data_IF_756668010272
#
_entry.id   IF_756668010272
#
_cell.length_a   1.000
_cell.length_b   1.000
_cell.length_c   1.000
_cell.angle_alpha   90.00
_cell.angle_beta   90.00
_cell.angle_gamma   90.00
#
_symmetry.space_group_name_H-M   'P 1'
#
loop_
_entity.id
_entity.type
_entity.pdbx_description
1 polymer ?
#
# COMPACT_ATOMS: atom_id res chain seq x y z
N UNK A 1 -4.98 5.66 2.71
CA UNK A 1 -3.44 6.20 2.53
C UNK A 1 -2.69 5.02 2.71
N UNK A 2 -2.19 4.83 1.96
CA UNK A 2 -0.87 3.39 1.60
C UNK A 2 0.41 4.01 2.30
N UNK A 3 1.18 3.36 2.95
CA UNK A 3 2.34 3.73 2.65
C UNK A 3 3.59 3.20 1.60
N UNK A 4 4.01 3.81 1.29
CA UNK A 4 4.81 3.53 -0.18
C UNK A 4 6.19 3.96 -0.11
N UNK A 5 6.73 3.11 -0.29
CA UNK A 5 8.42 3.57 -0.90
C UNK A 5 8.68 3.58 -2.09
N UNK A 6 9.14 4.47 -2.42
CA UNK A 6 8.92 4.55 -4.40
C UNK A 6 10.53 3.70 -4.69
N UNK A 7 10.54 2.73 -5.53
CA UNK A 7 11.47 2.15 -6.25
C UNK A 7 12.17 2.71 -7.14
N UNK A 8 10.99 3.07 -7.95
CA UNK A 8 11.46 3.53 -9.29
C UNK A 8 10.49 4.84 -10.03
N UNK A 9 10.95 5.65 -10.95
CA UNK A 9 10.34 6.71 -11.64
C UNK A 9 11.11 6.58 -12.98
N UNK A 10 9.89 6.27 -14.09
CA UNK A 10 10.33 6.49 -15.31
C UNK A 10 9.66 7.40 -16.65
N UNK A 11 9.45 7.71 -17.29
CA UNK A 11 8.44 7.97 -18.87
C UNK A 11 8.14 6.52 -19.09
N UNK A 12 7.08 6.83 -19.80
CA UNK A 12 6.05 6.05 -20.19
C UNK A 12 5.20 5.99 -22.04
N UNK A 13 5.58 6.11 -22.86
CA UNK A 13 4.79 6.15 -23.58
C UNK A 13 4.32 5.22 -24.54
N UNK A 14 4.40 4.08 -24.57
CA UNK A 14 3.26 3.04 -24.54
C UNK A 14 3.58 1.50 -23.39
N UNK A 15 2.35 0.77 -23.80
CA UNK A 15 2.90 -0.81 -22.78
C UNK A 15 4.36 -0.94 -23.17
N UNK A 16 4.94 -0.58 -23.96
CA UNK A 16 6.81 -1.87 -24.08
C UNK A 16 7.07 -0.83 -23.16
N UNK A 17 7.36 0.80 -23.39
CA UNK A 17 8.08 1.51 -22.50
C UNK A 17 7.62 1.30 -20.98
N UNK A 18 6.28 1.03 -20.58
CA UNK A 18 6.04 0.24 -19.14
C UNK A 18 6.40 -0.72 -18.68
N UNK A 19 6.74 -1.99 -19.92
CA UNK A 19 7.30 -2.95 -19.44
C UNK A 19 8.79 -2.83 -19.08
N UNK A 20 9.60 -2.45 -20.35
CA UNK A 20 10.83 -2.05 -20.04
C UNK A 20 11.27 -1.42 -18.54
N UNK A 21 10.55 -0.10 -18.50
CA UNK A 21 10.98 0.61 -17.35
C UNK A 21 10.83 -0.19 -16.37
N UNK A 22 9.93 -1.18 -16.13
CA UNK A 22 10.17 -2.56 -14.35
C UNK A 22 10.86 -3.55 -14.82
N UNK A 23 11.31 -3.93 -16.02
CA UNK A 23 12.01 -5.06 -16.45
C UNK A 23 13.51 -4.55 -15.94
N UNK A 24 13.82 -3.44 -16.15
CA UNK A 24 15.13 -2.68 -15.46
C UNK A 24 15.47 -2.64 -14.12
N UNK A 25 14.25 -3.00 -13.47
CA UNK A 25 14.60 -2.86 -11.57
C UNK A 25 15.27 -3.77 -11.56
N UNK A 26 16.45 -4.42 -10.37
CA UNK A 26 16.63 -5.34 -9.68
C UNK A 26 16.04 -6.10 -8.91
N UNK A 27 15.36 -6.83 -9.06
CA UNK A 27 14.10 -8.22 -8.54
C UNK A 27 14.46 -8.23 -7.73
N UNK A 28 16.04 -9.07 -7.84
CA UNK A 28 16.50 -9.98 -7.04
C UNK A 28 16.41 -9.55 -5.66
N UNK A 29 16.88 -8.10 -5.45
CA UNK A 29 17.04 -7.25 -4.53
C UNK A 29 15.69 -7.09 -3.42
N UNK A 30 14.80 -7.10 -4.30
CA UNK A 30 13.42 -6.83 -3.52
C UNK A 30 12.75 -7.91 -3.52
N UNK A 31 12.97 -8.98 -3.88
CA UNK A 31 12.02 -10.60 -3.75
C UNK A 31 12.85 -11.85 -4.32
N UNK A 32 12.33 -12.74 -2.88
CA UNK A 32 13.00 -14.24 -3.11
C UNK A 32 12.42 -14.34 -4.85
N UNK A 33 13.16 -15.69 -5.37
CA UNK A 33 13.21 -16.56 -6.37
C UNK A 33 11.61 -17.08 -6.16
N UNK A 34 11.70 -17.79 -5.38
CA UNK A 34 9.90 -18.28 -4.98
C UNK A 34 9.17 -17.99 -3.48
N UNK A 35 9.18 -16.40 -3.77
CA UNK A 35 8.13 -14.92 -2.97
C UNK A 35 6.83 -15.11 -3.80
N UNK A 36 6.17 -14.47 -3.03
CA UNK A 36 4.94 -14.25 -3.74
C UNK A 36 4.70 -12.55 -4.11
N UNK A 37 4.11 -12.05 -5.06
CA UNK A 37 4.08 -10.70 -5.58
C UNK A 37 2.43 -10.84 -6.01
N UNK A 38 1.96 -8.78 -5.46
CA UNK A 38 0.98 -8.72 -5.66
C UNK A 38 1.23 -7.37 -6.91
N UNK A 39 0.41 -7.10 -7.18
CA UNK A 39 0.54 -5.61 -8.34
C UNK A 39 -0.79 -4.94 -8.36
N UNK A 40 -0.94 -3.89 -7.57
CA UNK A 40 -1.92 -2.38 -8.01
C UNK A 40 -1.58 -1.22 -9.08
N UNK A 41 -2.53 -1.67 -10.35
CA UNK A 41 -2.41 -0.54 -10.98
C UNK A 41 -3.06 0.71 -11.08
N UNK A 42 -2.95 1.88 -11.36
CA UNK A 42 -3.73 2.98 -11.02
C UNK A 42 -3.47 4.17 -12.49
N UNK A 43 -4.25 5.28 -13.11
CA UNK A 43 -3.99 5.83 -13.90
C UNK A 43 -4.41 5.48 -15.51
N UNK A 44 -4.28 6.27 -16.42
CA UNK A 44 -4.62 5.97 -17.51
C UNK A 44 -3.46 6.85 -18.39
N UNK A 45 -3.53 6.31 -19.64
CA UNK A 45 -2.12 6.79 -20.66
C UNK A 45 -1.38 6.13 -21.40
N UNK A 46 -0.23 6.46 -22.26
CA UNK A 46 0.34 5.46 -22.81
C UNK A 46 -0.28 4.24 -23.38
N UNK A 47 -1.39 4.68 -24.00
CA UNK A 47 -1.52 3.24 -24.50
C UNK A 47 -2.74 2.25 -23.76
N UNK A 48 -2.94 2.51 -22.63
CA UNK A 48 -2.90 1.83 -21.25
C UNK A 48 -4.15 2.35 -20.46
N UNK A 49 -5.38 1.78 -21.47
CA UNK A 49 -6.74 2.31 -20.43
C UNK A 49 -7.18 1.29 -19.74
N UNK A 50 -6.76 0.34 -19.48
CA UNK A 50 -7.78 -0.94 -18.58
C UNK A 50 -6.29 -1.11 -17.76
N UNK A 51 -7.03 -0.69 -16.17
CA UNK A 51 -5.85 -1.23 -15.07
C UNK A 51 -5.17 -2.50 -14.60
N UNK A 52 -6.27 -3.34 -15.30
CA UNK A 52 -5.99 -4.97 -15.08
C UNK A 52 -4.93 -5.43 -16.13
N UNK A 53 -5.05 -5.13 -17.55
CA UNK A 53 -3.97 -4.87 -18.57
C UNK A 53 -2.50 -4.21 -18.06
N UNK A 54 -2.49 -2.97 -17.73
CA UNK A 54 -1.87 -2.35 -17.09
C UNK A 54 -0.79 -3.33 -15.62
N UNK A 55 -1.65 -3.83 -14.53
CA UNK A 55 -1.04 -4.79 -13.94
C UNK A 55 -0.97 -5.79 -14.07
N UNK A 56 -1.07 -6.57 -15.21
CA UNK A 56 -0.25 -7.73 -15.81
C UNK A 56 0.78 -7.41 -17.06
N UNK A 57 0.64 -6.18 -17.24
CA UNK A 57 2.33 -6.09 -18.30
C UNK A 57 3.14 -5.62 -17.00
N UNK A 58 2.71 -5.23 -15.89
CA UNK A 58 3.76 -4.77 -14.69
C UNK A 58 4.61 -6.32 -13.85
N UNK A 59 3.29 -7.13 -14.04
CA UNK A 59 3.67 -8.48 -13.31
C UNK A 59 4.28 -9.46 -14.35
N UNK A 60 4.19 -9.36 -15.76
CA UNK A 60 5.29 -9.85 -16.56
C UNK A 60 6.11 -9.38 -16.29
N UNK A 61 6.78 -8.35 -17.00
CA UNK A 61 8.27 -7.63 -16.51
C UNK A 61 8.83 -7.71 -15.32
N UNK A 62 8.41 -7.68 -14.24
CA UNK A 62 8.94 -8.31 -12.79
C UNK A 62 8.78 -9.77 -13.04
N UNK A 63 8.34 -11.30 -13.64
CA UNK A 63 8.61 -12.73 -13.44
C UNK A 63 9.54 -12.91 -14.95
N UNK A 64 9.21 -11.80 -15.66
CA UNK A 64 10.64 -12.09 -16.56
C UNK A 64 12.09 -11.69 -16.48
N UNK A 65 11.87 -10.54 -15.72
CA UNK A 65 13.16 -10.11 -15.03
C UNK A 65 13.93 -11.02 -13.71
N UNK A 66 13.11 -11.68 -13.30
CA UNK A 66 13.46 -12.35 -11.77
C UNK A 66 13.76 -14.05 -12.47
N UNK A 67 13.10 -14.56 -13.81
CA UNK A 67 13.31 -15.40 -14.39
C UNK A 67 14.38 -15.64 -15.16
N UNK A 68 14.69 -14.22 -15.37
CA UNK A 68 16.38 -14.08 -16.45
C UNK A 68 17.39 -13.90 -15.44
N UNK A 69 16.82 -13.48 -14.53
CA UNK A 69 18.82 -13.11 -13.72
C UNK A 69 18.55 -14.43 -12.70
N UNK A 70 17.73 -15.35 -12.37
CA UNK A 70 17.72 -16.31 -11.03
C UNK A 70 17.17 -17.79 -11.66
N UNK A 71 16.40 -17.57 -12.82
CA UNK A 71 16.20 -19.12 -13.56
C UNK A 71 14.70 -19.60 -12.67
N UNK A 72 14.11 -18.78 -11.92
CA UNK A 72 12.75 -19.43 -11.15
C UNK A 72 12.19 -18.07 -11.13
N UNK A 73 10.26 -18.70 -10.73
CA UNK A 73 9.99 -17.58 -11.55
C UNK A 73 8.87 -17.58 -9.86
N UNK A 74 8.51 -16.52 -9.75
CA UNK A 74 8.02 -16.09 -8.23
C UNK A 74 6.09 -16.01 -9.04
N UNK A 75 5.53 -16.54 -7.76
CA UNK A 75 4.11 -16.73 -7.50
C UNK A 75 3.20 -15.38 -7.24
N UNK A 76 1.87 -15.42 -7.87
CA UNK A 76 1.06 -14.40 -7.24
C UNK A 76 0.12 -14.86 -6.35
N UNK A 77 -0.02 -13.65 -4.72
CA UNK A 77 -0.52 -14.61 -4.13
C UNK A 77 -1.20 -12.76 -3.75
N UNK A 78 -2.63 -12.29 -4.24
CA UNK A 78 -3.09 -10.94 -3.72
C UNK A 78 -3.66 -10.77 -2.12
N UNK A 79 -3.87 -11.39 -1.90
CA UNK A 79 -4.25 -11.69 -0.42
C UNK A 79 -2.94 -11.33 0.59
N UNK A 80 -2.32 -12.34 0.99
CA UNK A 80 -0.93 -11.93 1.56
C UNK A 80 0.40 -12.46 0.61
N UNK A 81 0.81 -11.68 -0.14
CA UNK A 81 1.81 -11.12 -0.67
C UNK A 81 3.48 -10.81 0.21
N UNK A 82 4.14 -11.11 -0.33
CA UNK A 82 5.54 -10.91 0.37
C UNK A 82 5.94 -9.94 -0.17
N UNK A 83 5.49 -9.13 -1.27
CA UNK A 83 5.84 -7.86 -2.14
C UNK A 83 4.48 -7.81 -2.60
N UNK A 84 4.48 -6.43 -2.37
CA UNK A 84 2.90 -5.94 -2.94
C UNK A 84 3.18 -4.49 -3.57
N UNK A 85 3.32 -4.47 -4.76
CA UNK A 85 3.73 -3.28 -5.39
C UNK A 85 2.28 -2.48 -5.54
N UNK A 86 2.58 -0.96 -6.04
CA UNK A 86 1.76 0.17 -6.69
C UNK A 86 2.46 0.76 -7.42
N UNK A 87 1.85 0.38 -8.92
CA UNK A 87 2.17 1.25 -10.26
C UNK A 87 1.56 2.22 -10.55
N UNK A 88 2.04 3.81 -10.63
CA UNK A 88 0.22 5.06 -10.50
C UNK A 88 1.21 5.45 -12.27
N UNK A 89 0.29 5.02 -13.22
CA UNK A 89 0.47 6.05 -14.36
C UNK A 89 0.44 7.71 -14.48
N UNK A 90 1.08 8.45 -14.84
CA UNK A 90 0.20 9.63 -14.56
C UNK A 90 0.67 10.83 -15.70
N UNK A 91 0.78 11.79 -16.46
CA UNK A 91 1.15 12.48 -17.31
C UNK A 91 2.63 11.96 -18.22
N UNK A 92 1.99 10.41 -18.49
CA UNK A 92 2.73 10.23 -19.24
C UNK A 92 4.23 9.88 -18.32
N UNK A 93 4.35 9.11 -17.22
CA UNK A 93 4.84 8.70 -16.10
C UNK A 93 4.49 7.59 -14.93
N UNK A 94 5.76 6.52 -15.02
CA UNK A 94 5.43 5.88 -13.93
C UNK A 94 5.64 5.97 -12.90
N UNK A 95 5.34 5.88 -11.96
CA UNK A 95 5.48 5.93 -10.45
C UNK A 95 5.63 4.23 -10.12
N UNK A 96 6.70 3.77 -9.44
CA UNK A 96 6.65 2.06 -9.01
C UNK A 96 7.33 2.32 -7.66
N UNK A 97 6.16 1.67 -6.88
CA UNK A 97 6.18 1.51 -5.64
C UNK A 97 6.20 0.12 -4.53
N UNK A 98 6.46 -0.12 -3.44
CA UNK A 98 6.63 -1.05 -2.58
C UNK A 98 5.60 -0.75 -1.34
N UNK A 99 4.47 -1.03 -1.18
CA UNK A 99 3.37 -1.08 -0.21
C UNK A 99 3.76 -1.47 1.11
N UNK A 100 4.75 -0.65 1.94
CA UNK A 100 4.98 -1.16 3.08
C UNK A 100 3.99 -1.24 4.29
N UNK A 101 2.96 -1.10 4.14
CA UNK A 101 1.28 -1.06 5.12
C UNK A 101 0.87 -2.37 5.16
N UNK A 102 1.13 -3.10 3.96
CA UNK A 102 0.55 -4.20 3.73
C UNK A 102 -1.42 -3.97 3.28
N UNK A 103 -1.99 -2.96 2.33
CA UNK A 103 -2.46 -2.44 2.26
C UNK A 103 -3.22 -0.97 2.77
N UNK A 104 -4.41 -0.86 2.68
CA UNK A 104 -4.88 0.87 2.90
C UNK A 104 -5.28 0.70 4.83
N UNK A 105 -4.33 1.70 5.43
CA UNK A 105 -4.40 1.80 6.97
C UNK A 105 -5.75 2.18 7.52
N UNK A 106 -6.63 2.60 7.20
CA UNK A 106 -8.04 2.48 7.52
C UNK A 106 -8.41 1.21 7.58
N UNK A 107 -8.10 -0.04 6.73
CA UNK A 107 -8.74 -1.53 6.94
C UNK A 107 -8.23 -2.04 8.27
N UNK A 108 -8.61 -2.09 9.68
CA UNK A 108 -7.97 -2.52 10.75
C UNK A 108 -8.61 -3.86 10.84
N UNK A 109 -9.63 -4.66 10.15
CA UNK A 109 -9.80 -5.06 10.39
C UNK A 109 -11.41 -5.93 11.87
N UNK A 110 -11.16 -4.51 12.54
CA UNK A 110 -12.06 -4.49 13.48
C UNK A 110 -13.76 -4.25 13.30
N UNK A 111 -13.55 -3.39 12.03
CA UNK A 111 -15.11 -3.07 12.24
C UNK A 111 -16.28 -3.92 11.80
N UNK A 112 -16.92 -4.43 12.05
CA UNK A 112 -17.48 -5.10 12.04
C UNK A 112 -19.00 -4.41 11.28
N UNK A 113 -19.61 -3.57 11.37
CA UNK A 113 -20.70 -2.50 10.76
C UNK A 113 -19.87 -1.16 10.37
N UNK A 114 -20.54 -0.49 9.41
CA UNK A 114 -20.68 0.55 8.65
C UNK A 114 -21.81 1.30 9.31
N UNK A 115 -21.77 2.47 9.96
CA UNK A 115 -22.68 3.64 10.26
C UNK A 115 -22.66 4.43 8.72
N UNK A 116 -23.11 5.06 8.37
CA UNK A 116 -23.63 6.16 6.90
C UNK A 116 -22.69 7.08 7.12
N UNK A 117 -21.80 7.23 7.69
CA UNK A 117 -20.41 8.04 7.95
C UNK A 117 -19.47 7.79 9.08
N UNK A 118 -18.93 6.33 8.52
CA UNK A 118 -17.52 6.35 9.38
C UNK A 118 -16.61 7.01 9.29
N UNK A 119 -16.25 7.35 10.64
CA UNK A 119 -15.00 8.30 10.63
C UNK A 119 -13.56 7.02 10.03
N UNK A 120 -12.66 7.37 9.60
CA UNK A 120 -11.58 6.59 8.97
C UNK A 120 -10.57 6.18 10.05
N UNK A 121 -10.53 4.74 10.37
CA UNK A 121 -9.45 4.33 11.37
C UNK A 121 -7.82 5.24 11.38
N UNK A 122 -7.62 5.20 10.41
CA UNK A 122 -6.02 6.30 10.15
C UNK A 122 -6.69 7.54 10.49
N UNK A 123 -7.61 8.18 10.06
CA UNK A 123 -7.81 9.46 10.41
C UNK A 123 -8.09 10.05 11.93
N UNK A 124 -9.29 8.95 12.76
CA UNK A 124 -9.03 8.65 14.18
C UNK A 124 -7.71 8.97 14.63
N UNK A 125 -6.81 7.43 14.22
CA UNK A 125 -5.05 7.78 14.86
C UNK A 125 -4.53 9.36 14.85
N UNK A 126 -4.52 9.71 13.42
CA UNK A 126 -3.89 10.72 13.16
C UNK A 126 -4.67 12.08 14.01
N UNK A 127 -5.78 12.21 14.32
CA UNK A 127 -6.51 12.64 15.29
C UNK A 127 -5.88 12.65 16.30
N UNK A 128 -5.69 11.71 17.13
CA UNK A 128 -5.58 11.12 18.23
C UNK A 128 -3.43 11.58 18.58
N UNK A 129 -3.03 11.35 17.64
CA UNK A 129 -1.45 11.58 17.94
C UNK A 129 -1.49 13.12 17.80
N UNK A 130 -1.81 14.15 16.98
CA UNK A 130 -1.66 15.36 16.93
C UNK A 130 -2.45 15.88 17.90
N UNK A 131 -3.72 15.44 18.31
CA UNK A 131 -3.84 15.72 20.12
C UNK A 131 -3.59 15.42 21.41
N UNK A 132 -2.03 15.09 21.17
CA UNK A 132 -1.10 14.99 22.00
C UNK A 132 -1.44 13.61 22.76
N UNK A 133 -2.14 12.53 21.97
CA UNK A 133 -3.04 11.47 22.92
C UNK A 133 -1.73 10.79 24.10
N UNK A 134 -0.46 10.00 23.01
CA UNK A 134 0.29 9.25 23.84
C UNK A 134 1.43 9.76 24.99
N UNK A 135 0.98 11.23 24.90
CA UNK A 135 2.02 11.88 26.29
C UNK A 135 0.44 11.97 27.34
N UNK A 136 -0.58 12.22 27.03
CA UNK A 136 -1.73 12.27 27.86
C UNK A 136 -2.10 11.03 28.22
N UNK A 137 -1.71 9.69 27.88
CA UNK A 137 -2.07 8.67 28.06
C UNK A 137 -0.72 8.26 29.44
N UNK A 138 0.34 8.53 29.03
CA UNK A 138 1.13 7.92 29.69
C UNK A 138 0.97 9.13 31.01
N UNK A 139 0.70 10.30 31.00
CA UNK A 139 0.28 11.08 32.59
C UNK A 139 -1.23 11.04 32.98
N UNK A 140 -1.41 9.49 32.53
CA UNK A 140 -3.01 9.06 33.62
C UNK A 140 -4.19 10.03 32.83
N UNK A 141 -4.09 10.66 31.52
CA UNK A 141 -5.35 11.23 31.32
C UNK A 141 -6.14 10.37 30.52
N UNK A 142 -7.43 10.86 30.69
CA UNK A 142 -8.52 10.14 30.07
C UNK A 142 -8.89 10.73 28.18
N UNK A 143 -9.55 10.05 27.89
CA UNK A 143 -10.43 10.25 26.62
C UNK A 143 -11.75 9.87 26.69
N UNK A 144 -12.63 11.23 26.45
CA UNK A 144 -13.88 10.96 26.50
C UNK A 144 -14.32 12.16 25.09
N UNK A 145 -15.18 11.36 24.51
CA UNK A 145 -15.65 11.32 22.93
C UNK A 145 -17.49 11.68 22.65
N UNK A 146 -17.82 12.80 23.55
CA UNK A 146 -19.24 12.84 23.53
C UNK A 146 -20.15 12.82 22.32
N UNK A 147 -19.45 12.46 21.33
CA UNK A 147 -20.15 12.39 20.14
C UNK A 147 -19.61 11.08 19.12
N UNK A 148 -19.36 9.87 19.64
CA UNK A 148 -18.85 8.93 19.68
C UNK A 148 -18.99 7.92 18.39
N UNK A 149 -20.20 8.58 17.89
CA UNK A 149 -20.72 7.39 16.58
C UNK A 149 -20.71 5.88 16.91
N UNK A 150 -19.79 5.21 16.09
CA UNK A 150 -19.41 4.04 15.78
C UNK A 150 -17.88 3.78 16.99
N UNK A 151 -17.59 4.58 18.15
CA UNK A 151 -16.82 4.21 18.61
C UNK A 151 -15.37 4.64 17.67
N UNK A 152 -14.88 5.01 16.73
CA UNK A 152 -13.80 4.78 16.02
C UNK A 152 -12.81 5.13 16.58
N UNK A 153 -13.10 6.52 17.26
CA UNK A 153 -12.05 7.41 18.27
C UNK A 153 -11.42 6.63 19.02
N UNK A 154 -12.16 5.78 19.79
CA UNK A 154 -12.23 5.47 21.15
C UNK A 154 -11.32 3.79 21.04
N UNK A 155 -11.99 3.02 20.02
CA UNK A 155 -10.96 2.29 19.66
C UNK A 155 -10.10 1.91 19.03
N UNK A 156 -9.40 3.15 18.17
CA UNK A 156 -7.93 3.50 17.78
C UNK A 156 -7.34 3.92 19.05
N UNK A 157 -7.87 4.39 20.34
CA UNK A 157 -7.32 5.21 21.21
C UNK A 157 -6.54 3.45 21.79
N UNK A 158 -7.80 2.44 22.10
CA UNK A 158 -7.67 1.70 22.57
C UNK A 158 -6.05 0.53 22.10
N UNK A 159 -6.11 0.79 20.93
CA UNK A 159 -5.19 0.01 20.01
C UNK A 159 -3.99 0.70 19.71
N UNK A 160 -3.77 1.79 20.12
CA UNK A 160 -2.58 2.59 20.37
C UNK A 160 -1.62 2.38 21.64
N UNK A 161 -2.17 1.48 22.38
CA UNK A 161 -1.68 0.78 23.82
C UNK A 161 -0.30 2.10 24.73
N UNK A 162 0.26 1.59 25.76
CA UNK A 162 1.72 2.26 25.84
C UNK A 162 2.48 2.21 24.98
N UNK A 163 2.37 3.36 23.78
CA UNK A 163 4.03 3.73 22.92
C UNK A 163 5.03 3.92 23.80
N UNK A 164 5.68 2.47 24.26
CA UNK A 164 6.98 2.79 25.12
C UNK A 164 8.10 3.42 24.06
N UNK A 165 8.53 4.31 24.50
CA UNK A 165 8.94 5.26 23.43
C UNK A 165 11.06 4.87 23.31
#
# INVERSE_FOLDING_TARGET
MLVLLVLARFPVEDPQGLYLGVHGVEWEEHLAPTGTLAVGFSGQGAGIDNTHFGALKVKDAIVDSLREATGARPDVDVESPDLRLSLVVRKGRALLSVDLGGGPLHRRGWRRAQGEAPLKENLAAAMLLRGGWPQRYRDGGALFDPMCGSGTLLIERALMGPYDA
#
